data_IF_140644215045
#
_entry.id   IF_140644215045
#
_cell.length_a   1.000
_cell.length_b   1.000
_cell.length_c   1.000
_cell.angle_alpha   90.00
_cell.angle_beta   90.00
_cell.angle_gamma   90.00
#
_symmetry.space_group_name_H-M   'P 1'
#
loop_
_entity.id
_entity.type
_entity.pdbx_description
1 polymer ?
#
# COMPACT_ATOMS: atom_id res chain seq x y z
N UNK A 1 -19.28 -0.15 -4.77
CA UNK A 1 -19.30 0.41 -3.39
C UNK A 1 -20.59 1.33 -3.19
N UNK A 2 -22.06 1.65 -4.09
CA UNK A 2 -23.18 2.25 -3.87
C UNK A 2 -23.77 1.91 -2.80
N UNK A 3 -23.98 0.79 -2.42
CA UNK A 3 -24.49 0.26 -1.40
C UNK A 3 -23.86 0.62 0.41
N UNK A 4 -22.49 0.86 0.20
CA UNK A 4 -22.04 1.49 1.41
C UNK A 4 -20.81 2.52 1.19
N UNK A 5 -21.15 3.61 0.89
CA UNK A 5 -20.57 4.80 0.64
C UNK A 5 -19.29 4.70 1.53
N UNK A 6 -18.15 5.22 1.32
CA UNK A 6 -16.88 5.14 2.38
C UNK A 6 -16.89 4.07 3.15
N UNK A 7 -17.44 2.76 3.03
CA UNK A 7 -16.74 1.49 3.93
C UNK A 7 -16.48 0.68 3.54
N UNK A 8 -16.23 0.75 1.96
CA UNK A 8 -15.08 -0.62 1.70
C UNK A 8 -13.95 -0.13 0.88
N UNK A 9 -12.74 -0.58 1.16
CA UNK A 9 -11.22 -0.44 0.50
C UNK A 9 -10.88 -1.68 0.17
N UNK A 10 -10.43 -2.01 -1.45
CA UNK A 10 -9.82 -2.04 -2.00
C UNK A 10 -8.55 -2.93 -1.68
N UNK A 11 -8.22 -4.28 -1.63
CA UNK A 11 -6.55 -4.56 -1.90
C UNK A 11 -6.10 -5.19 -3.18
N UNK A 12 -5.16 -4.29 -3.33
CA UNK A 12 -4.83 -4.68 -4.66
C UNK A 12 -3.19 -4.99 -4.45
N UNK A 13 -2.97 -6.19 -4.61
CA UNK A 13 -1.87 -7.62 -4.10
C UNK A 13 -1.55 -7.38 -6.21
N UNK A 14 -0.05 -6.93 -6.20
CA UNK A 14 0.97 -6.68 -6.69
C UNK A 14 2.26 -6.81 -6.84
N UNK A 15 2.79 -8.07 -8.04
CA UNK A 15 3.84 -8.05 -8.63
C UNK A 15 4.96 -7.49 -9.73
N UNK A 16 5.93 -6.56 -9.43
CA UNK A 16 6.15 -5.80 -10.63
C UNK A 16 5.65 -4.92 -11.12
N UNK A 17 4.46 -4.20 -11.10
CA UNK A 17 3.05 -3.30 -10.92
C UNK A 17 2.06 -4.04 -11.50
N UNK A 18 1.85 -5.42 -11.94
CA UNK A 18 1.24 -6.47 -12.18
C UNK A 18 0.30 -6.97 -11.05
N UNK A 19 -1.05 -7.33 -11.62
CA UNK A 19 -2.18 -7.88 -10.42
C UNK A 19 -1.57 -8.86 -10.35
N UNK A 20 -1.55 -9.47 -8.77
CA UNK A 20 -1.25 -10.95 -8.89
C UNK A 20 -2.56 -11.48 -8.39
N UNK A 21 -3.05 -13.00 -8.26
CA UNK A 21 -4.43 -13.10 -8.18
C UNK A 21 -4.19 -14.84 -7.91
N UNK A 22 -5.37 -15.62 -7.11
CA UNK A 22 -5.25 -16.80 -7.31
C UNK A 22 -3.88 -17.07 -5.87
N UNK A 23 -3.93 -16.30 -4.57
CA UNK A 23 -2.87 -16.69 -3.58
C UNK A 23 -1.61 -15.89 -3.80
N UNK A 24 -1.36 -15.16 -4.81
CA UNK A 24 -0.39 -14.37 -5.40
C UNK A 24 0.30 -15.71 -6.34
N UNK A 25 -0.35 -16.89 -6.85
CA UNK A 25 0.51 -17.85 -7.95
C UNK A 25 0.16 -17.28 -9.33
N UNK A 26 -0.80 -16.48 -9.89
CA UNK A 26 -1.01 -16.26 -10.80
C UNK A 26 -0.20 -14.35 -10.76
N UNK A 27 0.16 -14.28 -12.16
CA UNK A 27 0.22 -12.51 -12.16
C UNK A 27 -0.32 -12.68 -13.31
N UNK A 28 -1.24 -11.78 -13.33
CA UNK A 28 -2.25 -11.60 -14.66
C UNK A 28 -1.60 -10.38 -15.19
N UNK A 29 -1.86 -10.18 -16.68
CA UNK A 29 -1.60 -9.26 -17.70
C UNK A 29 -2.48 -7.37 -17.79
N UNK A 30 -2.52 -7.59 -16.15
CA UNK A 30 -3.50 -6.57 -15.77
C UNK A 30 -2.53 -5.75 -14.94
N UNK A 31 -2.60 -4.11 -15.33
CA UNK A 31 -1.40 -2.82 -14.38
C UNK A 31 -2.27 -2.74 -13.19
N UNK A 32 -1.53 -3.11 -11.89
CA UNK A 32 -2.24 -2.75 -10.61
C UNK A 32 -2.84 -1.05 -10.87
N UNK A 33 -2.39 -0.42 -11.37
CA UNK A 33 -2.46 1.42 -11.71
C UNK A 33 -4.21 1.33 -12.40
N UNK A 34 -4.16 0.19 -13.14
CA UNK A 34 -5.76 0.13 -14.18
C UNK A 34 -6.91 -0.74 -13.17
N UNK A 35 -6.48 -1.59 -12.46
CA UNK A 35 -7.38 -1.98 -11.61
C UNK A 35 -7.88 -0.82 -10.51
N UNK A 36 -6.75 -0.14 -9.92
CA UNK A 36 -7.15 1.02 -8.82
C UNK A 36 -7.69 1.62 -9.49
N UNK A 37 -7.49 2.04 -10.90
CA UNK A 37 -8.71 3.16 -11.55
C UNK A 37 -10.15 2.68 -11.44
N UNK A 38 -10.49 1.25 -11.99
CA UNK A 38 -11.51 0.74 -11.79
C UNK A 38 -11.71 0.64 -10.30
N UNK A 39 -11.18 0.49 -9.45
CA UNK A 39 -11.84 0.57 -8.36
C UNK A 39 -12.49 1.41 -7.48
N UNK A 40 -11.49 2.76 -7.93
CA UNK A 40 -12.44 4.41 -7.36
C UNK A 40 -12.97 4.24 -8.20
N UNK A 41 -13.60 4.11 -9.67
CA UNK A 41 -14.87 4.38 -10.34
C UNK A 41 -15.97 3.73 -9.75
N UNK A 42 -15.56 2.37 -8.92
CA UNK A 42 -16.47 1.66 -8.50
C UNK A 42 -17.08 2.22 -7.43
N UNK A 43 -15.92 3.36 -6.59
CA UNK A 43 -16.48 4.19 -5.19
C UNK A 43 -15.70 3.80 -4.59
N UNK A 44 -15.01 2.84 -4.40
CA UNK A 44 -13.66 2.38 -2.90
C UNK A 44 -13.29 3.86 -2.49
N UNK A 45 -13.43 3.30 -0.97
CA UNK A 45 -13.00 4.64 0.05
C UNK A 45 -11.33 4.87 0.20
N UNK A 46 -10.75 3.89 -0.02
CA UNK A 46 -9.11 3.68 -0.37
C UNK A 46 -8.39 2.56 -1.28
N UNK A 47 -7.15 3.17 -1.57
CA UNK A 47 -6.60 1.79 -2.28
C UNK A 47 -6.02 0.97 -1.02
N UNK A 48 -5.64 -0.22 -1.16
CA UNK A 48 -4.39 -0.96 -0.10
C UNK A 48 -3.52 -1.25 -1.36
N UNK A 49 -2.24 -1.15 -1.21
CA UNK A 49 -1.59 -1.51 -2.48
C UNK A 49 -0.33 -2.59 -1.72
N UNK A 50 -0.25 -3.50 -2.00
CA UNK A 50 0.87 -4.43 -1.47
C UNK A 50 1.41 -4.84 -2.65
N UNK A 51 2.91 -4.48 -2.33
CA UNK A 51 4.19 -4.99 -3.52
C UNK A 51 4.56 -6.65 -3.23
N UNK A 52 3.87 -7.41 -3.19
CA UNK A 52 4.14 -8.55 -2.95
C UNK A 52 5.28 -9.11 -3.16
N UNK A 53 6.03 -9.34 -3.54
CA UNK A 53 7.20 -9.45 -3.68
C UNK A 53 8.21 -9.01 -2.58
N UNK A 54 7.98 -8.06 -1.69
CA UNK A 54 8.48 -7.78 -0.54
C UNK A 54 7.53 -8.04 0.69
N UNK A 55 6.51 -8.10 0.33
CA UNK A 55 5.57 -8.88 1.79
C UNK A 55 6.13 -9.71 2.74
N UNK A 56 6.52 -9.68 3.75
CA UNK A 56 7.81 -10.60 4.84
C UNK A 56 8.64 -10.56 4.53
N UNK A 57 9.70 -10.17 3.77
CA UNK A 57 10.77 -9.76 3.39
C UNK A 57 11.63 -8.53 4.52
N UNK A 58 10.97 -7.92 5.02
CA UNK A 58 11.18 -7.03 5.65
C UNK A 58 12.32 -5.66 5.08
N UNK A 59 11.98 -5.57 4.03
CA UNK A 59 13.46 -4.97 3.04
C UNK A 59 13.17 -3.73 2.83
N UNK A 60 11.62 -3.05 3.38
CA UNK A 60 11.06 -1.51 3.02
C UNK A 60 10.12 -1.75 1.91
N UNK A 61 9.41 -0.65 1.72
CA UNK A 61 8.20 -0.67 1.21
C UNK A 61 8.48 -0.76 -0.54
N UNK A 62 7.56 -0.78 -1.91
CA UNK A 62 8.12 -0.03 -2.69
C UNK A 62 7.34 1.24 -3.04
N UNK A 63 7.89 2.29 -2.50
CA UNK A 63 7.52 4.00 -2.51
C UNK A 63 7.14 4.64 -3.69
N UNK A 64 8.38 4.19 -5.25
CA UNK A 64 8.09 4.70 -6.08
C UNK A 64 6.40 4.21 -6.76
N UNK A 65 6.47 2.78 -7.04
CA UNK A 65 5.27 2.26 -7.34
C UNK A 65 4.10 2.48 -6.76
N UNK A 66 4.11 2.88 -5.41
CA UNK A 66 3.20 3.33 -4.08
C UNK A 66 2.96 5.33 -4.13
N UNK A 67 3.93 5.58 -4.73
CA UNK A 67 3.52 7.47 -5.30
C UNK A 67 2.87 7.70 -6.50
N UNK A 68 3.70 6.59 -7.46
CA UNK A 68 3.09 7.08 -8.96
C UNK A 68 1.38 6.47 -8.53
N UNK A 69 1.17 5.56 -8.23
CA UNK A 69 -0.39 5.05 -8.19
C UNK A 69 -0.93 6.26 -6.93
N UNK A 70 -0.42 6.92 -6.40
CA UNK A 70 -1.01 8.31 -4.99
C UNK A 70 -1.55 9.23 -6.41
N UNK A 71 -0.51 8.91 -6.71
CA UNK A 71 -0.73 10.69 -7.80
C UNK A 71 -1.46 10.16 -9.02
N UNK A 72 -2.07 8.76 -9.28
CA UNK A 72 -2.83 8.71 -10.57
C UNK A 72 -4.27 8.79 -9.85
N UNK A 73 -4.39 8.46 -8.53
CA UNK A 73 -5.61 7.77 -8.24
C UNK A 73 -6.06 9.48 -7.37
N UNK A 74 -7.29 9.88 -7.20
CA UNK A 74 -8.34 10.64 -6.51
C UNK A 74 -8.42 10.31 -4.88
N UNK A 75 -8.66 9.05 -5.04
CA UNK A 75 -8.84 7.78 -3.67
C UNK A 75 -7.46 7.98 -2.98
N UNK A 76 -7.47 8.01 -1.51
CA UNK A 76 -6.09 7.52 -0.55
C UNK A 76 -6.02 6.11 -1.05
N UNK A 77 -4.30 6.06 -1.04
CA UNK A 77 -3.52 5.09 -0.83
C UNK A 77 -2.76 4.74 0.23
N UNK A 78 -3.05 3.40 0.42
CA UNK A 78 -2.37 2.90 1.99
C UNK A 78 -1.25 1.53 1.39
N UNK A 79 -0.02 2.27 1.74
CA UNK A 79 1.10 1.17 1.82
C UNK A 79 1.03 -0.17 2.16
N UNK A 80 2.07 -0.93 1.48
CA UNK A 80 2.09 -2.16 2.38
C UNK A 80 2.50 -3.40 1.37
N UNK A 81 3.57 -4.06 2.61
CA UNK A 81 4.53 -5.02 1.67
C UNK A 81 5.66 -4.55 2.23
N UNK A 82 6.58 -5.01 2.79
CA UNK A 82 7.95 -5.12 3.56
C UNK A 82 8.54 -4.03 4.66
N UNK A 83 7.48 -3.27 5.41
CA UNK A 83 7.68 -2.70 6.48
C UNK A 83 8.87 -3.17 7.41
N UNK A 84 10.07 -3.15 7.81
CA UNK A 84 10.88 -3.96 8.62
C UNK A 84 11.95 -2.84 9.71
N UNK A 85 11.54 -1.56 9.29
CA UNK A 85 12.32 -0.84 10.25
C UNK A 85 11.45 0.30 10.67
N UNK A 86 12.46 1.64 11.25
CA UNK A 86 11.56 2.75 11.56
C UNK A 86 12.20 3.61 10.31
N UNK A 87 13.33 3.14 10.01
CA UNK A 87 13.45 4.08 9.09
C UNK A 87 12.61 3.72 7.31
N UNK A 88 12.44 2.76 6.97
CA UNK A 88 11.19 2.40 6.54
C UNK A 88 9.92 3.08 6.78
N UNK A 89 9.53 3.59 7.51
CA UNK A 89 8.63 4.52 8.14
C UNK A 89 8.59 5.88 7.66
N UNK A 90 10.24 6.04 7.75
CA UNK A 90 10.51 7.77 7.73
C UNK A 90 10.51 8.50 6.38
N UNK A 91 11.15 6.78 5.72
CA UNK A 91 11.37 6.76 3.87
C UNK A 91 9.69 7.41 3.36
N UNK A 92 8.77 6.39 3.96
CA UNK A 92 7.55 6.47 3.57
C UNK A 92 6.37 8.01 3.98
N UNK A 93 7.05 8.73 4.97
CA UNK A 93 7.04 10.00 5.13
C UNK A 93 7.05 10.85 4.31
N UNK A 94 8.44 10.61 3.75
CA UNK A 94 9.23 11.86 3.34
C UNK A 94 8.61 11.82 1.72
N UNK A 95 8.54 10.48 1.05
CA UNK A 95 7.37 9.82 0.00
C UNK A 95 5.69 10.43 0.07
N UNK A 96 5.33 10.62 1.39
CA UNK A 96 4.06 10.87 1.63
C UNK A 96 3.49 12.56 1.19
N UNK A 97 5.08 13.20 1.56
CA UNK A 97 5.33 14.77 1.48
C UNK A 97 5.28 14.83 -0.10
N UNK A 98 5.81 14.10 -0.88
CA UNK A 98 5.62 14.41 -2.34
C UNK A 98 4.74 13.95 -3.28
N UNK A 99 4.10 12.76 -2.46
CA UNK A 99 2.70 12.37 -3.08
C UNK A 99 1.83 11.76 -1.93
N UNK A 100 1.16 13.48 -1.61
CA UNK A 100 0.08 13.49 -0.53
C UNK A 100 -0.94 12.26 -0.72
N UNK A 101 -1.46 11.56 -2.06
CA UNK A 101 -2.33 10.71 -1.96
C UNK A 101 -1.94 9.71 -0.95
N UNK A 102 -0.79 9.35 -0.61
CA UNK A 102 -0.58 8.52 0.40
C UNK A 102 -0.76 8.67 1.98
N UNK A 103 -1.92 7.80 2.28
CA UNK A 103 -2.37 8.46 3.82
C UNK A 103 -2.33 7.29 5.04
N UNK A 104 -1.57 6.59 4.31
CA UNK A 104 -0.94 5.30 5.52
C UNK A 104 -0.59 4.58 5.41
N UNK A 105 -0.04 3.42 6.36
CA UNK A 105 1.03 2.27 5.88
C UNK A 105 0.15 1.14 6.77
N UNK A 106 0.42 -0.36 6.23
CA UNK A 106 0.42 -1.57 7.00
C UNK A 106 1.54 -2.34 7.18
N UNK A 107 1.55 -2.15 8.93
CA UNK A 107 2.83 -3.06 9.31
C UNK A 107 2.62 -4.41 9.85
N UNK A 108 2.54 -5.34 9.09
CA UNK A 108 2.29 -6.67 9.83
C UNK A 108 3.26 -7.53 10.31
N UNK A 109 4.22 -8.35 9.52
CA UNK A 109 5.39 -9.18 10.24
C UNK A 109 6.27 -8.55 11.24
N UNK A 110 6.47 -7.16 11.13
CA UNK A 110 7.67 -6.36 11.86
C UNK A 110 6.87 -5.70 13.15
N UNK A 111 5.77 -5.75 13.31
CA UNK A 111 5.15 -5.71 14.65
C UNK A 111 5.00 -6.91 15.38
N UNK A 112 4.58 -7.64 14.92
CA UNK A 112 4.55 -9.53 15.33
C UNK A 112 6.28 -9.95 15.68
N UNK A 113 7.03 -9.28 15.31
CA UNK A 113 8.13 -9.93 15.35
C UNK A 113 8.81 -8.80 16.47
N UNK A 114 8.03 -7.66 16.92
CA UNK A 114 8.85 -7.15 17.77
C UNK A 114 9.68 -5.75 17.41
N UNK A 115 10.05 -6.18 16.24
CA UNK A 115 11.21 -5.10 15.36
C UNK A 115 10.94 -3.57 15.53
N UNK A 116 9.58 -3.43 15.54
CA UNK A 116 8.73 -1.73 15.62
C UNK A 116 7.86 -1.99 16.58
N UNK A 117 7.97 -1.01 17.46
CA UNK A 117 6.80 -0.70 18.91
C UNK A 117 5.91 -0.03 18.13
N UNK A 118 4.92 -0.01 18.07
CA UNK A 118 3.43 0.65 17.61
C UNK A 118 3.71 2.30 17.92
N UNK A 119 4.13 2.81 19.18
CA UNK A 119 4.53 3.69 19.82
C UNK A 119 5.46 4.84 19.14
N UNK A 120 6.82 3.86 18.29
CA UNK A 120 7.90 4.63 18.04
C UNK A 120 7.07 5.03 16.58
N UNK A 121 6.59 3.69 15.68
CA UNK A 121 5.74 3.81 14.82
C UNK A 121 5.02 5.39 14.32
N UNK A 122 4.27 5.45 15.20
CA UNK A 122 3.63 6.66 15.70
C UNK A 122 4.03 7.83 15.62
N UNK A 123 5.09 8.01 16.22
CA UNK A 123 5.99 9.17 16.80
C UNK A 123 6.77 9.50 15.45
N UNK A 124 7.43 8.19 14.12
CA UNK A 124 7.80 8.66 13.14
C UNK A 124 6.87 9.27 12.18
N UNK A 125 5.79 8.14 12.46
CA UNK A 125 4.55 9.21 11.24
C UNK A 125 3.90 10.18 11.49
N UNK A 126 4.12 10.95 12.52
CA UNK A 126 3.04 12.13 12.77
C UNK A 126 4.17 13.51 12.93
#
# INVERSE_FOLDING_TARGET
CRAFPGRVVAGIDARAGRVATEGWAEVSDMEATELALRMQDAGVAAIIFTEISRDGMLSGLDLDQTSALANTLSVPVIASGGVGTLDHLVALREAATAAPGISGVIVGRALYDGRIDVRDALRVLR
#
